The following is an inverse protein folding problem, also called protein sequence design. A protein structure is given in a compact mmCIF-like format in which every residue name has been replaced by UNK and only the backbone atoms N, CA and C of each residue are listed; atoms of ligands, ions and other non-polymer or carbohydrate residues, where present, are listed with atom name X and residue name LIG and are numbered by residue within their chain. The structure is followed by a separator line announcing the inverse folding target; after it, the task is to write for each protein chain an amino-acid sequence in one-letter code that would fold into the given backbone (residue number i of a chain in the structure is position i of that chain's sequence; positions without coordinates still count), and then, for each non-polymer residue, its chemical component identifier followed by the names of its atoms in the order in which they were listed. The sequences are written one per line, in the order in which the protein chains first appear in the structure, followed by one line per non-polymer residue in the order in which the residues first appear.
data_IF_555441390588
#
_entry.id   IF_555441390588
#
_cell.length_a   1.000
_cell.length_b   1.000
_cell.length_c   1.000
_cell.angle_alpha   90.00
_cell.angle_beta   90.00
_cell.angle_gamma   90.00
#
_symmetry.space_group_name_H-M   'P 1'
#
loop_
_entity.id
_entity.type
_entity.pdbx_description
1 polymer ?
#
# COMPACT_ATOMS: atom_id res chain seq x y z
N UNK A 1 2.93 4.55 -30.65
CA UNK A 1 4.55 4.13 -30.87
C UNK A 1 4.99 3.72 -29.17
N UNK A 2 5.43 2.03 -29.41
CA UNK A 2 6.14 1.34 -28.04
C UNK A 2 7.29 1.36 -28.25
N UNK A 3 7.70 2.26 -27.21
CA UNK A 3 8.84 2.50 -26.94
C UNK A 3 9.59 1.15 -26.32
N UNK A 4 10.31 0.27 -27.53
CA UNK A 4 10.94 -0.66 -26.76
C UNK A 4 12.24 -0.39 -25.67
N UNK A 5 11.10 -0.37 -24.24
CA UNK A 5 12.27 -0.79 -23.31
C UNK A 5 13.04 -2.20 -23.15
N UNK A 6 14.44 -1.96 -22.59
CA UNK A 6 14.60 -3.52 -22.73
C UNK A 6 14.68 -3.87 -21.69
N UNK A 7 14.23 -5.18 -21.69
CA UNK A 7 13.73 -6.23 -21.18
C UNK A 7 14.30 -6.05 -19.62
N UNK A 8 13.74 -5.29 -18.29
CA UNK A 8 14.53 -4.73 -17.29
C UNK A 8 14.28 -5.97 -16.37
N UNK A 9 15.09 -6.74 -15.35
CA UNK A 9 14.78 -7.36 -14.39
C UNK A 9 13.80 -7.11 -13.14
N UNK A 10 13.23 -7.30 -12.64
CA UNK A 10 12.26 -6.68 -11.56
C UNK A 10 13.49 -5.83 -10.41
N UNK A 11 14.70 -5.97 -10.27
CA UNK A 11 15.25 -5.31 -9.04
C UNK A 11 16.18 -4.08 -10.09
N UNK A 12 15.99 -4.42 -11.94
CA UNK A 12 16.65 -2.90 -11.92
C UNK A 12 15.69 -2.22 -12.44
N UNK A 13 14.01 -2.64 -12.70
CA UNK A 13 12.82 -1.55 -12.64
C UNK A 13 12.80 -0.67 -11.35
N UNK A 14 13.08 -1.68 -10.05
CA UNK A 14 12.82 -0.80 -9.07
C UNK A 14 14.20 -0.06 -8.50
N UNK A 15 15.19 -0.15 -8.68
CA UNK A 15 16.56 0.82 -9.01
C UNK A 15 16.41 2.20 -9.98
N UNK A 16 15.67 2.02 -11.42
CA UNK A 16 15.38 2.92 -12.24
C UNK A 16 14.15 4.02 -11.33
N UNK A 17 13.00 3.05 -10.69
CA UNK A 17 12.13 4.11 -9.84
C UNK A 17 12.77 4.69 -9.14
N UNK A 18 13.87 4.60 -7.93
CA UNK A 18 14.20 5.24 -7.39
C UNK A 18 15.18 6.17 -7.41
N UNK A 19 15.70 6.06 -8.26
CA UNK A 19 16.49 7.19 -9.17
C UNK A 19 15.90 8.03 -9.64
N UNK A 20 14.99 8.37 -10.32
CA UNK A 20 13.49 8.99 -10.95
C UNK A 20 13.18 9.60 -9.60
N UNK A 21 12.52 9.02 -8.75
CA UNK A 21 12.29 9.83 -7.66
C UNK A 21 13.37 10.94 -6.84
N UNK A 22 14.37 10.38 -6.65
CA UNK A 22 15.64 10.83 -6.10
C UNK A 22 16.12 12.35 -7.44
N UNK A 23 15.86 12.04 -8.32
CA UNK A 23 16.29 13.03 -9.08
C UNK A 23 15.04 14.56 -9.52
N UNK A 24 13.96 13.89 -9.16
CA UNK A 24 12.47 14.43 -9.31
C UNK A 24 12.20 15.60 -7.97
N UNK A 25 12.96 15.19 -6.84
CA UNK A 25 12.93 15.46 -5.68
C UNK A 25 13.76 16.65 -5.85
N UNK A 26 14.92 16.26 -6.05
CA UNK A 26 15.88 17.19 -6.54
C UNK A 26 15.69 18.57 -7.09
N UNK A 27 14.89 18.51 -8.26
CA UNK A 27 14.43 19.26 -9.09
C UNK A 27 13.54 19.80 -8.63
N UNK A 28 12.65 19.80 -7.01
CA UNK A 28 11.66 20.24 -6.89
C UNK A 28 11.91 21.48 -6.20
N UNK A 29 11.82 22.56 -6.40
CA UNK A 29 12.03 23.86 -5.41
C UNK A 29 11.00 24.06 -4.93
N UNK A 30 9.99 24.04 -5.28
CA UNK A 30 8.66 23.92 -3.81
C UNK A 30 8.13 23.07 -3.63
N UNK A 31 8.02 21.92 -2.21
CA UNK A 31 7.72 20.78 -2.12
C UNK A 31 6.14 20.81 -2.24
N UNK A 32 5.92 21.98 -1.28
CA UNK A 32 4.19 22.36 -1.18
C UNK A 32 3.45 22.32 -2.14
N UNK A 33 3.77 23.05 -3.03
CA UNK A 33 3.16 23.44 -4.30
C UNK A 33 3.47 21.98 -5.44
N UNK A 34 4.06 21.25 -5.48
CA UNK A 34 4.35 20.16 -6.08
C UNK A 34 3.13 19.03 -5.40
N UNK A 35 2.76 18.83 -4.24
CA UNK A 35 1.07 18.12 -3.98
C UNK A 35 0.20 18.49 -3.60
N UNK A 36 0.02 20.38 -3.90
CA UNK A 36 -0.76 21.11 -3.63
C UNK A 36 -1.79 20.58 -4.65
N UNK A 37 -1.94 20.29 -5.74
CA UNK A 37 -2.65 19.49 -6.93
C UNK A 37 -3.62 18.59 -6.74
N UNK A 38 -2.67 17.72 -5.77
CA UNK A 38 -3.21 16.34 -5.33
C UNK A 38 -4.06 16.04 -4.27
N UNK A 39 -3.76 17.01 -3.36
CA UNK A 39 -4.49 17.63 -2.11
C UNK A 39 -5.96 18.30 -2.31
N UNK A 40 -6.18 18.95 -3.40
CA UNK A 40 -6.89 19.87 -3.72
C UNK A 40 -7.90 18.90 -4.27
N UNK A 41 -7.65 18.18 -5.29
CA UNK A 41 -8.06 17.45 -6.06
C UNK A 41 -9.17 16.14 -5.03
N UNK A 42 -7.51 15.71 -3.89
CA UNK A 42 -8.84 15.07 -3.30
C UNK A 42 -9.35 15.47 -2.43
N UNK A 43 -9.88 16.41 -1.85
CA UNK A 43 -10.70 17.48 -1.10
C UNK A 43 -11.99 17.72 -1.92
N UNK A 44 -11.53 17.97 -3.15
CA UNK A 44 -13.05 18.09 -4.29
C UNK A 44 -13.47 16.98 -4.27
N UNK A 45 -13.04 15.27 -4.12
CA UNK A 45 -13.76 14.78 -4.55
C UNK A 45 -15.12 14.82 -3.21
N UNK A 46 -15.02 14.78 -1.84
CA UNK A 46 -15.60 14.70 -0.96
C UNK A 46 -16.52 15.81 -1.07
N UNK A 47 -16.31 17.27 -1.47
CA UNK A 47 -17.05 18.32 -1.49
C UNK A 47 -18.04 17.96 -2.68
N UNK A 48 -18.18 16.91 -3.76
CA UNK A 48 -18.64 16.62 -4.84
C UNK A 48 -19.91 15.94 -4.50
N UNK A 49 -19.82 14.55 -3.74
CA UNK A 49 -20.30 13.72 -3.23
C UNK A 49 -20.93 14.18 -1.86
N UNK A 50 -20.64 15.30 -1.55
CA UNK A 50 -21.50 16.02 -0.75
C UNK A 50 -22.68 17.27 -0.86
N UNK A 51 -22.63 17.49 -2.00
CA UNK A 51 -22.72 18.46 -3.08
C UNK A 51 -22.42 19.88 -2.39
N UNK A 52 -21.76 19.80 -2.79
CA UNK A 52 -20.65 21.12 -2.21
C UNK A 52 -21.01 21.90 -0.58
N UNK A 53 -21.25 20.95 0.05
CA UNK A 53 -21.59 21.18 1.64
C UNK A 53 -20.35 20.76 2.31
N UNK A 54 -19.71 22.09 2.87
CA UNK A 54 -18.19 21.51 3.42
C UNK A 54 -18.58 20.79 4.79
N UNK A 55 -19.70 20.82 5.49
CA UNK A 55 -19.58 20.18 6.92
C UNK A 55 -19.66 18.70 6.49
N UNK A 56 -20.79 18.31 5.56
CA UNK A 56 -20.94 17.35 5.03
C UNK A 56 -19.88 16.60 4.61
N UNK A 57 -19.10 17.25 3.46
CA UNK A 57 -18.06 16.92 3.44
C UNK A 57 -16.83 16.43 4.34
N UNK A 58 -16.49 16.83 5.08
CA UNK A 58 -15.73 16.97 6.02
C UNK A 58 -16.26 15.71 7.30
N UNK A 59 -17.48 14.98 7.33
CA UNK A 59 -17.61 14.30 7.95
C UNK A 59 -17.26 12.63 6.87
N UNK A 60 -17.77 13.10 5.58
CA UNK A 60 -17.64 12.18 4.48
C UNK A 60 -15.76 11.62 4.57
N UNK A 61 -14.88 12.27 4.67
CA UNK A 61 -13.83 12.33 4.70
C UNK A 61 -13.13 11.93 6.07
N UNK A 62 -13.87 11.90 7.30
CA UNK A 62 -13.41 11.45 8.23
C UNK A 62 -14.39 10.05 8.04
N UNK A 63 -15.17 9.65 7.68
CA UNK A 63 -15.94 8.10 7.59
C UNK A 63 -15.07 7.40 6.96
N UNK A 64 -14.25 8.04 5.87
CA UNK A 64 -13.31 7.34 4.77
C UNK A 64 -12.29 6.77 5.58
N UNK A 65 -11.71 7.21 6.07
CA UNK A 65 -10.24 7.49 6.96
C UNK A 65 -10.41 6.07 8.02
N UNK A 66 -12.09 6.70 8.63
CA UNK A 66 -12.12 5.57 9.94
C UNK A 66 -12.79 4.18 8.86
N UNK A 67 -13.10 3.96 8.06
CA UNK A 67 -13.39 2.46 7.07
C UNK A 67 -11.97 2.20 6.86
N UNK A 68 -11.29 3.39 6.31
CA UNK A 68 -9.84 2.76 5.91
C UNK A 68 -9.03 1.97 6.98
N UNK A 69 -8.82 2.71 8.72
CA UNK A 69 -8.43 2.05 9.67
C UNK A 69 -8.73 0.96 9.91
N UNK A 70 -10.27 0.74 9.99
CA UNK A 70 -10.75 -0.75 10.18
C UNK A 70 -10.33 -1.36 9.04
N UNK A 71 -10.16 -1.20 8.11
CA UNK A 71 -9.66 -2.51 6.91
C UNK A 71 -8.11 -2.83 7.11
N UNK A 72 -7.58 -1.73 7.86
CA UNK A 72 -6.11 -1.93 8.21
C UNK A 72 -6.04 -3.13 9.47
N UNK A 73 -7.26 -2.55 10.21
CA UNK A 73 -6.87 -3.58 11.81
C UNK A 73 -7.58 -4.92 11.23
N UNK A 74 -8.35 -4.71 10.34
CA UNK A 74 -9.12 -6.30 10.10
C UNK A 74 -7.47 -7.19 9.25
N UNK A 75 -7.21 -6.45 8.14
CA UNK A 75 -5.83 -7.13 7.57
C UNK A 75 -4.88 -7.68 8.34
N UNK A 76 -4.25 -6.83 9.57
CA UNK A 76 -3.45 -7.13 10.43
C UNK A 76 -3.59 -8.20 11.35
N UNK A 77 -4.90 -8.31 11.99
CA UNK A 77 -5.18 -9.56 12.48
C UNK A 77 -5.20 -11.08 11.69
N UNK A 78 -6.08 -10.80 10.69
CA UNK A 78 -5.81 -11.90 9.28
C UNK A 78 -4.44 -12.50 9.08
N UNK A 79 -3.24 -11.70 8.80
CA UNK A 79 -1.80 -11.65 8.78
C UNK A 79 -1.61 -12.66 10.07
N UNK A 80 -1.92 -11.73 11.05
CA UNK A 80 -1.27 -12.89 12.48
C UNK A 80 -1.59 -14.42 12.50
N UNK A 81 -3.00 -14.44 12.22
CA UNK A 81 -3.98 -15.42 12.13
C UNK A 81 -3.35 -16.91 11.30
N UNK A 82 -2.89 -16.05 10.04
CA UNK A 82 -2.34 -16.94 8.75
C UNK A 82 -0.91 -17.24 9.28
N UNK A 83 -0.32 -16.17 9.87
CA UNK A 83 1.40 -16.52 10.43
C UNK A 83 1.13 -17.69 11.65
N UNK A 84 0.23 -17.84 12.46
CA UNK A 84 0.16 -18.81 13.48
C UNK A 84 -0.16 -20.12 12.80
N UNK A 85 -1.08 -20.34 11.50
CA UNK A 85 -1.30 -21.12 11.03
C UNK A 85 -0.25 -21.75 10.09
N UNK A 86 0.22 -20.81 9.49
CA UNK A 86 1.79 -21.22 9.15
C UNK A 86 2.63 -22.28 10.23
N UNK A 87 2.86 -21.69 11.07
CA UNK A 87 4.01 -22.17 12.42
C UNK A 87 3.21 -23.67 12.75
N UNK A 88 1.87 -23.27 13.11
CA UNK A 88 1.24 -24.66 13.62
C UNK A 88 1.23 -26.12 12.47
N UNK A 89 1.02 -25.87 11.08
CA UNK A 89 1.62 -26.76 10.33
C UNK A 89 3.00 -26.74 10.10
N UNK A 90 3.65 -26.08 10.20
CA UNK A 90 5.45 -26.08 10.08
C UNK A 90 5.80 -27.21 10.81
N UNK A 91 4.74 -27.20 12.74
CA UNK A 91 5.38 -27.77 13.58
C UNK A 91 5.10 -29.28 13.59
N UNK A 92 3.36 -28.91 12.67
CA UNK A 92 2.56 -30.70 12.87
C UNK A 92 3.79 -31.06 11.45
N UNK A 93 4.39 -30.70 10.49
CA UNK A 93 4.86 -31.36 9.46
C UNK A 93 6.29 -31.84 9.73
N UNK A 94 6.95 -31.37 11.17
CA UNK A 94 8.02 -31.78 11.57
C UNK A 94 7.60 -32.72 12.28
N UNK A 95 6.54 -32.80 13.24
CA UNK A 95 6.62 -34.11 13.68
C UNK A 95 6.25 -35.56 13.55
N UNK A 96 5.70 -34.88 11.92
CA UNK A 96 5.48 -36.28 11.22
C UNK A 96 6.82 -37.07 10.67
N UNK A 97 7.86 -35.67 9.88
CA UNK A 97 8.89 -35.65 9.16
C UNK A 97 9.79 -36.37 9.81
N UNK A 98 9.54 -36.78 11.79
CA UNK A 98 10.30 -36.83 12.52
C UNK A 98 10.29 -38.62 12.69
N UNK A 99 9.38 -39.22 12.12
CA UNK A 99 9.40 -40.39 11.53
C UNK A 99 9.83 -41.42 10.93
N UNK A 100 10.29 -40.30 9.84
CA UNK A 100 10.70 -41.16 8.44
C UNK A 100 12.14 -41.38 8.21
N UNK A 101 13.07 -40.72 9.40
CA UNK A 101 14.73 -40.24 9.33
C UNK A 101 15.34 -41.53 10.32
N UNK A 102 14.24 -42.18 10.65
CA UNK A 102 14.86 -43.29 12.01
C UNK A 102 14.73 -44.98 11.77
N UNK A 103 14.72 -45.55 9.71
CA UNK A 103 14.90 -46.62 9.76
C UNK A 103 15.95 -46.85 8.86
#
# INVERSE_FOLDING_TARGET
MRCIMPELTQAERSLLGTIAAHQSWANTSNRAARTAPARAAHDRKFLEQADWDPVRAAHLRKAHYARLALKSAQARRRAREALASAEAAETELESLGGADDAA
#
